data_IF_859493650908
#
_entry.id   IF_859493650908
#
_cell.length_a   1.000
_cell.length_b   1.000
_cell.length_c   1.000
_cell.angle_alpha   90.00
_cell.angle_beta   90.00
_cell.angle_gamma   90.00
#
_symmetry.space_group_name_H-M   'P 1'
#
loop_
_entity.id
_entity.type
_entity.pdbx_description
1 polymer ?
#
# COMPACT_ATOMS: atom_id res chain seq x y z
N UNK A 1 -33.82 33.53 -24.26
CA UNK A 1 -34.15 33.63 -23.52
C UNK A 1 -34.89 31.72 -23.04
N UNK A 2 -34.33 30.99 -22.68
CA UNK A 2 -32.91 30.87 -21.62
C UNK A 2 -32.39 29.28 -21.94
N UNK A 3 -30.75 29.68 -22.17
CA UNK A 3 -30.51 28.17 -21.83
C UNK A 3 -30.10 27.80 -20.54
N UNK A 4 -31.04 26.60 -20.30
CA UNK A 4 -30.76 26.20 -18.79
C UNK A 4 -29.79 25.36 -18.71
N UNK A 5 -28.29 25.77 -18.81
CA UNK A 5 -26.86 24.64 -18.26
C UNK A 5 -26.84 24.70 -17.00
N UNK A 6 -28.09 24.29 -16.05
CA UNK A 6 -27.95 24.15 -14.72
C UNK A 6 -26.82 22.81 -14.65
N UNK A 7 -25.83 24.13 -14.37
CA UNK A 7 -24.64 23.73 -13.43
C UNK A 7 -24.37 22.21 -12.75
N UNK A 8 -24.22 20.87 -13.84
CA UNK A 8 -23.64 20.12 -13.22
C UNK A 8 -22.49 20.63 -12.46
N UNK A 9 -22.36 20.39 -11.36
CA UNK A 9 -21.36 21.04 -10.30
C UNK A 9 -20.26 19.89 -10.21
N UNK A 10 -19.37 19.67 -11.01
CA UNK A 10 -18.47 18.34 -11.44
C UNK A 10 -17.55 18.74 -9.70
N UNK A 11 -18.16 18.10 -8.98
CA UNK A 11 -17.78 17.72 -7.38
C UNK A 11 -16.37 16.74 -8.00
N UNK A 12 -15.20 17.54 -8.60
CA UNK A 12 -14.11 16.79 -8.08
C UNK A 12 -14.01 16.45 -6.53
N UNK A 13 -14.35 15.11 -6.07
CA UNK A 13 -14.15 14.65 -5.12
C UNK A 13 -12.44 14.09 -5.55
N UNK A 14 -11.43 14.70 -4.63
CA UNK A 14 -10.37 13.97 -5.06
C UNK A 14 -10.30 12.36 -4.45
N UNK A 15 -10.89 11.84 -5.62
CA UNK A 15 -10.56 10.04 -5.11
C UNK A 15 -9.51 9.64 -4.95
N UNK A 16 -8.78 9.76 -3.83
CA UNK A 16 -7.93 9.04 -4.20
C UNK A 16 -7.58 7.41 -4.02
N UNK A 17 -6.45 7.63 -5.18
CA UNK A 17 -6.20 6.38 -5.49
C UNK A 17 -6.19 5.35 -4.72
N UNK A 18 -6.24 3.67 -5.31
CA UNK A 18 -6.51 2.65 -3.75
C UNK A 18 -4.60 2.20 -3.74
N UNK A 19 -3.73 2.63 -3.22
CA UNK A 19 -2.48 2.62 -3.74
C UNK A 19 -2.09 1.02 -2.81
N UNK A 20 -2.87 0.63 -1.60
CA UNK A 20 -2.41 -0.75 -1.00
C UNK A 20 -2.37 -1.97 -2.32
N UNK A 21 -1.21 -2.42 -2.44
CA UNK A 21 -0.87 -3.91 -2.98
C UNK A 21 -0.28 -3.42 -4.11
N UNK A 22 0.84 -4.42 -4.09
CA UNK A 22 1.49 -4.60 -5.51
C UNK A 22 0.87 -5.67 -6.86
N UNK A 23 0.68 -4.58 -7.86
CA UNK A 23 -0.05 -5.29 -8.92
C UNK A 23 -1.40 -5.60 -8.81
N UNK A 24 -2.12 -5.98 -9.68
CA UNK A 24 -3.48 -6.13 -9.88
C UNK A 24 -4.36 -7.27 -8.40
N UNK A 25 -3.46 -8.30 -8.69
CA UNK A 25 -4.00 -9.30 -8.08
C UNK A 25 -3.83 -8.72 -6.38
N UNK A 26 -2.67 -8.77 -6.37
CA UNK A 26 -2.42 -8.11 -4.35
C UNK A 26 -3.35 -7.27 -4.46
N UNK A 27 -3.49 -5.91 -5.02
CA UNK A 27 -4.21 -4.74 -5.14
C UNK A 27 -5.90 -5.00 -4.91
N UNK A 28 -5.79 -6.41 -5.49
CA UNK A 28 -7.75 -6.61 -5.07
C UNK A 28 -7.93 -7.19 -4.10
N UNK A 29 -6.67 -7.83 -3.62
CA UNK A 29 -7.27 -8.83 -2.51
C UNK A 29 -6.96 -8.03 -1.23
N UNK A 30 -6.02 -6.80 -1.44
CA UNK A 30 -6.16 -5.60 -0.59
C UNK A 30 -7.28 -4.59 0.02
N UNK A 31 -7.71 -4.20 -1.24
CA UNK A 31 -9.09 -3.81 -1.66
C UNK A 31 -10.26 -4.21 -0.78
N UNK A 32 -10.19 -5.70 -1.40
CA UNK A 32 -11.34 -6.37 -0.75
C UNK A 32 -11.27 -6.62 1.16
N UNK A 33 -9.82 -6.77 1.29
CA UNK A 33 -9.50 -6.87 2.92
C UNK A 33 -10.06 -5.93 3.39
N UNK A 34 -9.80 -4.36 3.16
CA UNK A 34 -10.10 -3.04 4.12
C UNK A 34 -11.11 -3.19 3.32
N UNK A 35 -12.54 -3.74 2.79
CA UNK A 35 -13.85 -3.22 2.58
C UNK A 35 -14.61 -2.87 4.07
N UNK A 36 -14.48 -4.16 4.94
CA UNK A 36 -14.91 -3.88 6.46
C UNK A 36 -14.37 -2.99 7.52
N UNK A 37 -13.12 -2.21 6.75
CA UNK A 37 -12.68 -1.17 7.82
C UNK A 37 -13.47 0.17 7.50
N UNK A 38 -14.09 1.13 8.14
CA UNK A 38 -14.21 2.23 8.24
C UNK A 38 -13.34 3.76 7.92
N UNK A 39 -12.56 3.41 8.33
CA UNK A 39 -11.02 4.20 8.06
C UNK A 39 -10.31 3.66 6.98
N UNK A 40 -10.75 3.61 5.95
CA UNK A 40 -10.17 3.01 4.04
C UNK A 40 -9.01 4.08 3.78
N UNK A 41 -9.05 5.81 3.70
CA UNK A 41 -8.48 6.26 3.83
C UNK A 41 -7.25 6.35 4.88
N UNK A 42 -7.31 6.17 5.54
CA UNK A 42 -6.41 5.91 6.71
C UNK A 42 -5.08 4.83 6.12
N UNK A 43 -5.81 3.96 6.02
CA UNK A 43 -5.19 2.60 5.39
C UNK A 43 -4.45 2.39 3.75
N UNK A 44 -5.08 3.50 3.61
CA UNK A 44 -4.49 3.66 2.23
C UNK A 44 -2.92 4.63 2.14
N UNK A 45 -3.30 5.68 2.70
CA UNK A 45 -2.10 6.60 3.16
C UNK A 45 -1.31 5.92 4.13
N UNK A 46 -1.03 4.87 4.51
CA UNK A 46 -0.25 4.11 5.21
C UNK A 46 1.02 3.24 4.09
N UNK A 47 -0.07 2.68 3.17
CA UNK A 47 0.27 1.96 1.79
C UNK A 47 0.80 3.24 1.10
N UNK A 48 0.54 4.21 0.58
CA UNK A 48 0.86 5.12 0.24
C UNK A 48 2.21 5.56 0.63
N UNK A 49 2.92 5.62 1.86
CA UNK A 49 3.91 6.12 2.44
C UNK A 49 5.26 4.78 2.43
N UNK A 50 4.21 3.71 2.57
CA UNK A 50 5.47 2.50 2.49
C UNK A 50 5.90 2.16 0.79
N UNK A 51 4.90 2.46 -0.23
CA UNK A 51 5.44 2.66 -1.52
C UNK A 51 6.39 3.97 -1.81
N UNK A 52 6.05 5.12 -1.56
CA UNK A 52 7.16 6.00 -1.54
C UNK A 52 8.22 5.84 -0.60
N UNK A 53 8.61 4.85 0.49
CA UNK A 53 9.49 4.36 1.05
C UNK A 53 10.50 3.52 0.31
N UNK A 54 9.92 2.69 -0.36
CA UNK A 54 10.16 1.62 -1.35
C UNK A 54 11.00 2.22 -2.42
N UNK A 55 10.23 3.15 -3.18
CA UNK A 55 10.62 4.31 -4.53
C UNK A 55 11.83 4.76 -3.90
N UNK A 56 11.85 5.37 -2.67
CA UNK A 56 13.23 5.61 -2.59
C UNK A 56 14.19 5.02 -1.78
N UNK A 57 13.98 3.53 -1.48
CA UNK A 57 15.26 2.41 -1.64
C UNK A 57 15.63 2.28 -3.40
N UNK A 58 15.19 2.05 -3.88
CA UNK A 58 15.11 1.73 -5.42
C UNK A 58 15.63 2.57 -5.71
N UNK A 59 15.28 3.89 -5.81
CA UNK A 59 16.38 5.13 -6.49
C UNK A 59 17.71 5.34 -5.47
N UNK A 60 18.17 4.32 -4.44
CA UNK A 60 19.31 4.89 -3.51
C UNK A 60 19.40 5.92 -2.95
N UNK A 61 18.26 6.59 -2.79
CA UNK A 61 17.98 8.05 -1.94
C UNK A 61 17.65 8.08 -0.55
N UNK A 62 17.07 6.63 -0.02
CA UNK A 62 16.47 6.69 1.33
C UNK A 62 17.68 6.13 2.45
N UNK A 63 17.83 6.45 3.32
CA UNK A 63 18.90 5.97 4.34
C UNK A 63 18.12 4.80 5.38
N UNK A 64 17.21 4.09 4.74
CA UNK A 64 16.74 3.29 5.73
C UNK A 64 16.68 1.99 4.65
N UNK A 65 16.58 0.87 5.42
CA UNK A 65 16.27 -0.44 5.07
C UNK A 65 14.88 -0.93 4.78
N UNK A 66 14.38 -1.93 4.06
CA UNK A 66 12.77 -2.64 3.80
C UNK A 66 12.90 -3.01 5.12
N UNK A 67 13.60 -3.59 5.61
CA UNK A 67 12.94 -4.08 6.79
C UNK A 67 12.47 -2.84 8.07
N UNK A 68 12.40 -1.61 7.74
CA UNK A 68 12.75 -0.76 8.81
C UNK A 68 11.31 -0.48 8.01
N UNK A 69 11.28 -0.05 6.63
CA UNK A 69 10.02 0.45 6.35
C UNK A 69 8.78 -0.29 6.65
N UNK A 70 8.94 -1.63 6.51
CA UNK A 70 7.75 -3.12 6.71
C UNK A 70 7.64 -3.25 8.11
N UNK A 71 8.27 -2.35 9.20
CA UNK A 71 8.14 -1.94 10.48
C UNK A 71 7.24 -0.75 10.71
N UNK A 72 7.60 0.22 10.05
CA UNK A 72 6.91 1.58 10.40
C UNK A 72 5.29 1.49 9.41
N UNK A 73 5.48 0.26 8.38
CA UNK A 73 4.36 0.62 7.94
C UNK A 73 3.01 -0.20 8.70
N UNK A 74 3.36 -1.30 9.17
CA UNK A 74 2.54 -2.35 9.98
C UNK A 74 2.36 -1.38 11.44
N UNK A 75 3.04 -0.38 12.00
CA UNK A 75 3.29 0.45 13.14
C UNK A 75 1.88 1.76 12.70
N UNK A 76 2.29 2.15 11.45
CA UNK A 76 0.75 3.34 10.78
C UNK A 76 -0.43 2.49 11.13
N UNK A 77 -0.36 1.13 10.72
CA UNK A 77 -1.93 0.85 10.53
C UNK A 77 -1.96 0.08 12.33
N UNK A 78 -1.33 0.27 12.96
CA UNK A 78 -1.92 -0.27 14.40
C UNK A 78 -1.69 0.82 15.27
N UNK A 79 -1.96 2.29 14.61
CA UNK A 79 -2.36 3.09 15.06
C UNK A 79 -3.48 3.98 14.67
N UNK A 80 -4.29 3.13 14.17
CA UNK A 80 -5.44 4.16 13.20
C UNK A 80 -6.76 3.97 14.03
N UNK A 81 -7.18 3.85 15.54
CA UNK A 81 -7.82 3.75 16.38
C UNK A 81 -9.17 2.82 16.21
N UNK A 82 -9.21 2.64 15.28
CA UNK A 82 -10.19 1.29 14.69
C UNK A 82 -9.88 0.24 14.72
N UNK A 83 -10.45 -0.61 15.19
CA UNK A 83 -9.93 -2.19 16.06
C UNK A 83 -9.83 -2.86 14.88
N UNK A 84 -10.65 -3.17 13.73
CA UNK A 84 -10.48 -3.84 12.74
C UNK A 84 -9.50 -3.69 11.86
N UNK A 85 -8.71 -2.24 11.87
CA UNK A 85 -7.59 -1.96 11.06
C UNK A 85 -6.12 -2.50 11.85
N UNK A 86 -6.49 -2.36 13.10
CA UNK A 86 -5.28 -2.34 14.24
C UNK A 86 -5.07 -3.76 14.41
N UNK A 87 -6.07 -4.30 14.06
CA UNK A 87 -5.80 -6.16 14.34
C UNK A 87 -6.08 -7.16 13.28
N UNK A 88 -6.50 -6.41 11.93
CA UNK A 88 -6.98 -7.79 10.97
C UNK A 88 -5.97 -6.97 9.84
N UNK A 89 -6.09 -6.01 9.05
CA UNK A 89 -5.64 -4.89 8.44
C UNK A 89 -4.22 -4.80 8.99
N UNK A 90 -3.62 -4.88 10.04
CA UNK A 90 -2.22 -4.55 10.04
C UNK A 90 -1.47 -5.83 10.26
N UNK A 91 -2.00 -7.05 10.58
CA UNK A 91 -1.78 -8.45 10.45
C UNK A 91 -1.30 -9.05 9.16
N UNK A 92 -2.50 -8.66 8.71
CA UNK A 92 -2.86 -9.43 7.17
C UNK A 92 -2.07 -8.80 6.29
N UNK A 93 -1.83 -7.39 6.21
CA UNK A 93 -1.08 -6.75 5.57
C UNK A 93 0.43 -7.06 5.86
N UNK A 94 0.78 -6.86 6.95
CA UNK A 94 2.45 -7.04 7.43
C UNK A 94 2.72 -8.32 6.86
N UNK A 95 1.91 -9.52 7.14
CA UNK A 95 2.23 -10.47 6.84
C UNK A 95 2.42 -10.88 4.77
N UNK A 96 1.65 -10.54 4.52
CA UNK A 96 1.56 -9.98 3.19
C UNK A 96 3.38 -9.90 2.26
N UNK A 97 3.33 -8.27 2.85
CA UNK A 97 4.66 -7.62 2.53
C UNK A 97 5.82 -8.68 2.92
N UNK A 98 5.85 -9.20 4.14
CA UNK A 98 6.66 -10.22 4.49
C UNK A 98 7.34 -11.38 3.47
N UNK A 99 6.07 -11.55 3.28
CA UNK A 99 5.99 -12.97 1.73
C UNK A 99 6.23 -12.51 0.78
N UNK A 100 6.16 -11.22 0.31
CA UNK A 100 6.11 -10.81 -0.41
C UNK A 100 8.06 -10.32 -0.81
N UNK A 101 8.57 -9.89 0.21
CA UNK A 101 10.20 -9.30 0.53
C UNK A 101 10.55 -10.83 0.57
N UNK A 102 10.46 -11.80 1.13
CA UNK A 102 10.58 -13.49 1.11
C UNK A 102 10.57 -13.86 -0.20
N UNK A 103 9.57 -13.91 -0.93
CA UNK A 103 9.81 -14.52 -2.34
C UNK A 103 10.61 -13.54 -3.44
N UNK A 104 10.40 -12.50 -3.50
CA UNK A 104 11.60 -11.36 -3.91
C UNK A 104 12.92 -11.93 -3.70
N UNK A 105 13.05 -11.53 -2.17
CA UNK A 105 14.58 -12.26 -2.24
C UNK A 105 15.09 -13.55 -2.35
N UNK A 106 14.56 -14.65 -2.91
CA UNK A 106 14.64 -15.86 -3.27
C UNK A 106 14.40 -15.83 -5.07
N UNK A 107 13.99 -15.02 -5.48
CA UNK A 107 13.70 -14.89 -6.90
C UNK A 107 14.67 -14.44 -7.48
N UNK A 108 15.22 -13.49 -6.91
CA UNK A 108 17.06 -12.91 -7.08
C UNK A 108 18.01 -13.72 -6.43
N UNK A 109 17.62 -14.39 -5.69
CA UNK A 109 19.14 -15.41 -5.17
C UNK A 109 19.22 -16.21 -6.60
N UNK A 110 17.69 -17.04 -6.77
CA UNK A 110 17.69 -17.74 -8.34
C UNK A 110 18.23 -17.58 -9.52
N UNK A 111 17.80 -16.17 -9.17
CA UNK A 111 18.10 -15.15 -10.59
C UNK A 111 19.88 -15.24 -11.19
N UNK A 112 20.47 -14.68 -9.64
CA UNK A 112 21.84 -14.77 -9.91
C UNK A 112 22.27 -16.58 -9.82
N UNK A 113 22.16 -17.11 -9.54
CA UNK A 113 22.21 -18.54 -9.99
C UNK A 113 22.55 -19.01 -11.36
N UNK A 114 21.64 -18.30 -12.27
CA UNK A 114 21.25 -18.76 -13.42
C UNK A 114 21.83 -17.00 -14.57
N UNK A 115 22.31 -16.65 -14.46
CA UNK A 115 22.38 -15.17 -14.90
C UNK A 115 23.91 -15.14 -14.35
N UNK A 116 24.44 -15.10 -13.84
CA UNK A 116 26.09 -14.76 -12.94
C UNK A 116 25.96 -13.05 -12.66
N UNK A 117 25.15 -12.75 -11.22
CA UNK A 117 25.19 -11.77 -10.57
C UNK A 117 26.96 -11.67 -10.22
#
# INVERSE_FOLDING_TARGET
MRISFLLLFTIFVAVQSWDCGSGKVSTFFAWVISLPASDRSYINDCCRVHDQQYDAIEDGTANFTPELSDYLFKLCLEKSDHVYTKTVISHTYHYSVALNSFVQKKLSQIKCIFTDC
#
